data_IF_302725086352
#
_entry.id   IF_302725086352
#
_cell.length_a   1.000
_cell.length_b   1.000
_cell.length_c   1.000
_cell.angle_alpha   90.00
_cell.angle_beta   90.00
_cell.angle_gamma   90.00
#
_symmetry.space_group_name_H-M   'P 1'
#
loop_
_entity.id
_entity.type
_entity.pdbx_description
1 polymer ?
#
# COMPACT_ATOMS: atom_id res chain seq x y z
N UNK A 1 21.90 22.19 -17.64
CA UNK A 1 21.74 20.90 -16.63
C UNK A 1 20.51 20.98 -16.45
N UNK A 2 19.13 20.19 -16.84
CA UNK A 2 18.28 19.52 -16.34
C UNK A 2 18.49 18.41 -14.77
N UNK A 3 18.82 18.86 -13.67
CA UNK A 3 19.03 17.63 -12.82
C UNK A 3 17.63 17.27 -12.99
N UNK A 4 17.36 15.94 -13.17
CA UNK A 4 16.47 14.97 -13.13
C UNK A 4 15.38 15.29 -12.11
N UNK A 5 14.76 16.26 -11.62
CA UNK A 5 13.28 16.83 -10.61
C UNK A 5 12.59 15.35 -11.08
N UNK A 6 12.56 14.47 -10.41
CA UNK A 6 11.64 13.67 -10.33
C UNK A 6 10.88 13.56 -8.66
N UNK A 7 9.98 12.49 -8.51
CA UNK A 7 9.12 12.99 -7.16
C UNK A 7 9.94 11.19 -6.74
N UNK A 8 10.75 11.05 -6.40
CA UNK A 8 11.19 9.94 -5.49
C UNK A 8 10.62 8.49 -5.39
N UNK A 9 10.88 7.51 -5.74
CA UNK A 9 10.20 6.25 -4.83
C UNK A 9 10.18 6.53 -3.17
N UNK A 10 11.08 6.82 -3.01
CA UNK A 10 11.56 7.24 -1.41
C UNK A 10 10.24 8.22 -0.69
N UNK A 11 10.24 9.63 -1.40
CA UNK A 11 9.15 10.39 -1.28
C UNK A 11 7.86 9.69 -0.93
N UNK A 12 7.61 8.74 -2.06
CA UNK A 12 6.06 8.78 -2.48
C UNK A 12 5.86 7.28 -0.76
N UNK A 13 6.80 6.65 -0.93
CA UNK A 13 7.01 5.40 0.42
C UNK A 13 6.78 6.15 1.50
N UNK A 14 7.40 7.04 1.93
CA UNK A 14 7.33 7.99 3.27
C UNK A 14 5.92 8.45 2.96
N UNK A 15 5.18 9.40 1.88
CA UNK A 15 3.68 9.75 2.47
C UNK A 15 2.99 8.54 2.50
N UNK A 16 3.04 7.56 1.72
CA UNK A 16 1.97 5.94 2.31
C UNK A 16 2.65 5.75 3.96
N UNK A 17 3.88 5.84 3.94
CA UNK A 17 4.46 4.96 4.94
C UNK A 17 3.93 6.11 6.61
N UNK A 18 3.08 7.12 6.49
CA UNK A 18 2.79 8.66 7.70
C UNK A 18 1.29 8.14 7.35
N UNK A 19 0.63 7.51 6.37
CA UNK A 19 -0.66 7.80 5.80
C UNK A 19 -0.99 9.11 5.14
N UNK A 20 -0.15 9.72 4.73
CA UNK A 20 -0.31 11.52 4.54
C UNK A 20 -1.08 11.41 2.98
N UNK A 21 -2.15 11.00 3.37
CA UNK A 21 -3.85 10.90 1.86
C UNK A 21 -3.53 11.62 1.12
N UNK A 22 -3.34 13.34 1.63
CA UNK A 22 -3.78 14.31 0.90
C UNK A 22 -2.25 14.36 -0.63
N UNK A 23 -1.14 14.69 0.52
CA UNK A 23 0.25 14.68 0.04
C UNK A 23 0.34 13.53 -1.30
N UNK A 24 0.62 11.97 -1.01
CA UNK A 24 0.05 11.12 -1.70
C UNK A 24 -0.63 11.62 -2.83
N UNK A 25 -1.74 11.85 -2.74
CA UNK A 25 -3.15 12.29 -4.07
C UNK A 25 -2.18 13.24 -4.66
N UNK A 26 -1.58 14.58 -4.27
CA UNK A 26 -0.75 15.57 -5.15
C UNK A 26 0.02 15.09 -6.14
N UNK A 27 1.14 14.13 -5.48
CA UNK A 27 2.11 13.55 -6.62
C UNK A 27 1.85 12.52 -6.82
N UNK A 28 0.33 11.95 -6.74
CA UNK A 28 0.18 11.09 -7.98
C UNK A 28 -0.59 11.74 -9.00
N UNK A 29 -1.22 12.58 -8.82
CA UNK A 29 -2.19 13.72 -10.24
C UNK A 29 -1.29 14.41 -10.36
N UNK A 30 0.14 14.88 -10.17
CA UNK A 30 1.04 15.58 -10.64
C UNK A 30 0.62 16.94 -11.15
N UNK A 31 -0.75 17.15 -10.98
CA UNK A 31 -1.37 18.34 -11.67
C UNK A 31 -1.03 20.00 -10.57
N UNK A 32 -0.51 19.88 -9.35
CA UNK A 32 0.08 21.20 -8.33
C UNK A 32 0.95 21.71 -9.43
N UNK A 33 0.93 23.16 -9.55
CA UNK A 33 1.72 23.82 -10.01
C UNK A 33 3.10 24.07 -9.82
N UNK A 34 3.31 23.52 -8.62
CA UNK A 34 5.06 23.69 -7.79
C UNK A 34 5.76 22.21 -8.27
N UNK A 35 4.65 20.93 -9.26
CA UNK A 35 5.54 20.04 -9.45
C UNK A 35 5.92 20.04 -10.74
N UNK A 36 5.86 21.09 -11.65
CA UNK A 36 6.20 21.51 -13.19
C UNK A 36 5.69 20.01 -14.13
N UNK A 37 4.59 19.49 -13.41
CA UNK A 37 4.28 18.60 -14.21
C UNK A 37 4.77 17.03 -13.74
N UNK A 38 5.49 16.94 -12.89
CA UNK A 38 6.38 15.47 -12.33
C UNK A 38 4.96 14.79 -11.41
N UNK A 39 5.28 13.54 -12.20
CA UNK A 39 4.24 12.62 -11.03
C UNK A 39 4.99 11.31 -10.60
N UNK A 40 4.41 10.86 -8.88
CA UNK A 40 5.14 10.10 -8.32
C UNK A 40 4.83 8.54 -9.44
N UNK A 41 5.53 7.79 -9.61
CA UNK A 41 5.24 6.06 -9.76
C UNK A 41 4.64 5.28 -8.68
N UNK A 42 3.13 4.72 -8.96
CA UNK A 42 2.75 4.21 -8.00
C UNK A 42 2.89 2.58 -7.89
N UNK A 43 4.14 2.40 -8.66
CA UNK A 43 4.74 0.88 -8.87
C UNK A 43 6.17 1.38 -8.47
N UNK A 44 6.14 2.22 -7.82
CA UNK A 44 7.38 2.43 -7.21
C UNK A 44 7.94 1.24 -5.54
N UNK A 45 9.29 1.44 -5.64
CA UNK A 45 10.01 0.21 -4.75
C UNK A 45 10.90 0.91 -3.33
N UNK A 46 10.39 0.78 -2.46
CA UNK A 46 11.27 1.46 -1.43
C UNK A 46 12.71 0.48 -1.41
N UNK A 47 13.75 1.18 -0.52
CA UNK A 47 15.27 0.27 -0.51
C UNK A 47 14.54 -0.28 0.68
N UNK A 48 14.02 -1.08 1.38
CA UNK A 48 13.92 -2.34 1.66
C UNK A 48 12.91 -3.40 0.82
N UNK A 49 13.01 -3.11 -0.25
CA UNK A 49 12.21 -4.26 -1.70
C UNK A 49 10.64 -4.35 -0.93
N UNK A 50 10.01 -3.22 -0.77
CA UNK A 50 8.37 -3.07 -0.77
C UNK A 50 7.99 -2.15 -1.81
N UNK A 51 6.88 -2.37 -2.17
CA UNK A 51 6.69 -1.56 -2.72
C UNK A 51 5.49 -0.36 -2.11
N UNK A 52 5.01 0.61 -2.79
CA UNK A 52 4.27 1.61 -2.29
C UNK A 52 2.82 0.59 -2.05
N UNK A 53 2.88 -0.24 -2.47
CA UNK A 53 1.31 -0.94 -2.13
C UNK A 53 1.51 -1.82 -1.11
N UNK A 54 2.42 -2.45 -0.65
CA UNK A 54 2.62 -2.79 0.25
C UNK A 54 2.23 -2.21 1.67
N UNK A 55 3.53 -1.00 1.42
CA UNK A 55 3.09 -0.15 2.52
C UNK A 55 1.88 0.08 2.90
N UNK A 56 0.73 0.24 2.45
CA UNK A 56 -0.14 0.91 2.64
C UNK A 56 -1.36 -0.24 3.10
N UNK A 57 -0.68 -1.41 2.67
CA UNK A 57 -1.21 -3.01 2.97
C UNK A 57 -1.18 -3.32 4.44
N UNK A 58 0.31 -3.04 4.99
CA UNK A 58 0.66 -3.17 6.63
C UNK A 58 0.02 -2.57 6.98
N UNK A 59 -0.50 -0.56 6.59
CA UNK A 59 -0.72 0.16 7.53
C UNK A 59 -2.53 -0.06 7.42
N UNK A 60 -2.77 -1.14 6.91
CA UNK A 60 -4.34 -1.54 6.86
C UNK A 60 -5.03 -0.05 6.23
N UNK A 61 -4.31 1.02 4.87
CA UNK A 61 -4.80 2.32 4.82
C UNK A 61 -5.65 2.10 3.49
N UNK A 62 -6.79 1.23 3.70
CA UNK A 62 -8.18 1.47 2.76
C UNK A 62 -7.86 2.65 1.58
N UNK A 63 -8.05 3.68 1.69
CA UNK A 63 -8.10 5.03 1.18
C UNK A 63 -6.90 5.41 0.68
N UNK A 64 -5.46 4.79 0.86
CA UNK A 64 -4.49 5.00 0.41
C UNK A 64 -4.37 3.48 -0.60
N UNK A 65 -4.99 2.94 -0.42
CA UNK A 65 -4.85 1.12 -1.48
C UNK A 65 -5.99 1.78 -2.57
N UNK A 66 -7.08 2.50 -2.90
CA UNK A 66 -7.64 2.59 -3.57
C UNK A 66 -7.22 4.12 -3.94
N UNK A 67 -6.28 4.45 -3.85
CA UNK A 67 -5.49 5.64 -4.42
C UNK A 67 -4.42 5.49 -5.09
N UNK A 68 -3.74 4.52 -4.87
CA UNK A 68 -2.69 3.86 -5.61
C UNK A 68 -3.00 3.16 -6.64
N UNK A 69 -4.27 2.22 -6.40
CA UNK A 69 -4.75 1.53 -7.34
C UNK A 69 -5.53 2.40 -8.36
N UNK A 70 -6.21 3.52 -7.84
CA UNK A 70 -6.50 4.38 -9.52
C UNK A 70 -5.78 5.12 -9.86
N UNK A 71 -4.36 5.33 -9.76
CA UNK A 71 -3.51 5.68 -10.20
C UNK A 71 -2.15 4.85 -11.15
N UNK A 72 -3.44 3.03 -11.28
CA UNK A 72 -2.43 2.61 -11.99
C UNK A 72 -1.03 1.29 -11.02
N UNK A 73 -1.56 1.42 -9.78
CA UNK A 73 -0.60 0.48 -8.89
C UNK A 73 -1.36 -0.65 -9.30
N UNK A 74 -0.07 -1.85 -9.70
CA UNK A 74 -0.43 -3.39 -9.65
C UNK A 74 -0.81 -4.14 -7.99
N UNK A 75 -2.14 -4.62 -8.15
CA UNK A 75 -1.99 -5.31 -7.14
C UNK A 75 -1.21 -6.45 -6.65
N UNK A 76 -0.63 -7.08 -8.18
CA UNK A 76 0.21 -7.99 -8.33
C UNK A 76 1.70 -7.95 -7.88
N UNK A 77 2.25 -6.91 -7.43
CA UNK A 77 3.64 -6.99 -7.42
C UNK A 77 3.82 -7.78 -6.14
N UNK A 78 5.16 -7.94 -6.19
CA UNK A 78 5.95 -9.01 -5.32
C UNK A 78 6.86 -8.35 -4.62
N UNK A 79 7.08 -8.14 -3.39
CA UNK A 79 8.41 -7.54 -2.88
C UNK A 79 9.71 -8.40 -3.05
N UNK A 80 10.83 -7.57 -4.01
CA UNK A 80 12.19 -8.10 -3.77
C UNK A 80 13.60 -8.08 -3.07
N UNK A 81 13.88 -8.82 -2.86
CA UNK A 81 14.83 -8.62 -1.85
C UNK A 81 16.18 -7.93 -2.36
N UNK A 82 16.84 -7.14 -1.91
CA UNK A 82 17.72 -6.24 -2.07
C UNK A 82 19.19 -6.68 -1.17
N UNK A 83 20.10 -6.05 -1.50
CA UNK A 83 21.45 -6.79 -0.45
C UNK A 83 21.65 -5.76 0.67
N UNK A 84 20.95 -5.03 1.08
CA UNK A 84 21.07 -4.14 1.97
C UNK A 84 20.42 -4.72 3.52
N UNK A 85 19.32 -5.77 2.76
CA UNK A 85 18.60 -6.59 3.89
C UNK A 85 18.41 -7.64 3.47
N UNK A 86 18.84 -8.69 5.09
CA UNK A 86 18.63 -10.36 4.43
C UNK A 86 17.59 -10.94 4.93
N UNK A 87 16.92 -9.95 5.88
CA UNK A 87 15.48 -10.43 6.64
C UNK A 87 14.30 -9.90 5.76
N UNK A 88 14.09 -9.35 4.47
CA UNK A 88 12.90 -9.47 3.95
C UNK A 88 12.45 -10.55 3.20
N UNK A 89 11.16 -11.00 3.45
CA UNK A 89 11.18 -12.32 3.06
C UNK A 89 10.30 -11.63 0.90
N UNK A 90 10.96 -12.69 0.57
CA UNK A 90 10.81 -12.35 -0.77
C UNK A 90 9.25 -12.75 -1.28
N UNK A 91 9.03 -12.26 -2.69
CA UNK A 91 7.53 -13.08 -3.67
C UNK A 91 6.06 -12.61 -3.02
N UNK A 92 6.32 -12.13 -1.48
CA UNK A 92 5.12 -11.77 -1.01
C UNK A 92 4.41 -10.74 -1.67
N UNK A 93 3.07 -10.50 -2.09
CA UNK A 93 2.20 -10.16 -2.43
C UNK A 93 1.68 -8.80 -1.64
N UNK A 94 1.06 -7.96 -1.86
CA UNK A 94 0.18 -6.68 -0.71
C UNK A 94 -0.91 -7.19 0.29
N UNK A 95 -1.31 -8.54 -0.49
CA UNK A 95 -2.25 -9.40 0.31
C UNK A 95 -1.90 -10.22 1.63
N UNK A 96 -0.41 -10.98 1.37
CA UNK A 96 0.31 -11.70 2.29
C UNK A 96 0.73 -10.89 3.38
N UNK A 97 1.35 -9.64 2.84
CA UNK A 97 1.77 -8.45 3.83
C UNK A 97 0.61 -7.77 5.32
N UNK A 98 -0.29 -7.39 4.41
CA UNK A 98 -1.77 -7.47 5.14
C UNK A 98 -2.14 -8.54 5.87
N UNK A 99 -2.29 -9.65 5.43
CA UNK A 99 -2.58 -11.08 6.19
C UNK A 99 -1.88 -10.77 7.56
N UNK A 100 -0.61 -10.88 7.39
CA UNK A 100 0.75 -11.53 8.28
C UNK A 100 0.75 -10.31 9.48
N UNK A 101 0.23 -8.87 8.88
CA UNK A 101 0.15 -7.54 9.77
C UNK A 101 -0.87 -8.34 10.74
N UNK A 102 -2.02 -8.79 10.19
CA UNK A 102 -3.56 -8.63 10.76
C UNK A 102 -3.11 -10.15 11.97
N UNK A 103 -2.09 -10.61 11.52
CA UNK A 103 -1.93 -12.25 12.69
C UNK A 103 -1.00 -11.48 13.79
N UNK A 104 0.05 -9.98 13.61
CA UNK A 104 0.88 -9.83 13.97
C UNK A 104 0.41 -8.77 15.32
N UNK A 105 -1.42 -7.83 14.80
CA UNK A 105 -1.74 -7.13 15.24
C UNK A 105 -2.58 -7.07 16.80
N UNK A 106 -1.97 -9.05 17.64
CA UNK A 106 -1.33 -9.11 18.91
C UNK A 106 -2.67 -8.22 19.67
N UNK A 107 -4.02 -8.42 19.27
CA UNK A 107 -5.57 -8.03 19.52
C UNK A 107 -5.90 -9.70 19.66
N UNK A 108 -5.13 -10.09 18.92
CA UNK A 108 -6.04 -12.05 19.02
C UNK A 108 -5.54 -12.67 19.54
N UNK A 109 -4.38 -12.23 20.09
CA UNK A 109 -3.86 -13.22 21.48
C UNK A 109 -4.47 -12.70 22.77
N UNK A 110 -5.58 -11.99 22.84
CA UNK A 110 -6.29 -11.61 24.51
C UNK A 110 -8.18 -11.48 24.30
N UNK A 111 -7.68 -11.86 22.79
CA UNK A 111 -9.71 -12.12 22.65
C UNK A 111 -10.25 -13.19 22.14
N UNK A 112 -9.62 -14.04 21.61
CA UNK A 112 -9.99 -15.52 20.87
C UNK A 112 -10.57 -16.21 22.13
N UNK A 113 -10.82 -15.92 23.39
CA UNK A 113 -11.06 -17.37 24.68
C UNK A 113 -12.55 -16.18 25.29
N UNK A 114 -12.96 -15.32 24.15
CA UNK A 114 -14.30 -14.59 24.79
C UNK A 114 -15.65 -13.77 24.67
N UNK A 115 -15.10 -13.37 23.79
CA UNK A 115 -16.37 -12.19 23.04
C UNK A 115 -16.85 -11.88 21.76
N UNK A 116 -17.48 -13.25 20.96
CA UNK A 116 -18.11 -13.00 19.98
C UNK A 116 -19.02 -11.99 19.19
N UNK A 117 -18.94 -10.97 20.05
CA UNK A 117 -20.56 -10.08 20.16
C UNK A 117 -20.20 -8.66 19.70
N UNK A 118 -18.91 -7.99 19.61
CA UNK A 118 -18.78 -6.34 19.03
C UNK A 118 -17.69 -6.25 17.50
N UNK A 119 -17.25 -7.46 17.18
CA UNK A 119 -16.44 -7.28 16.32
C UNK A 119 -16.59 -7.08 14.59
N UNK A 120 -17.39 -6.79 14.25
CA UNK A 120 -18.42 -6.84 12.49
C UNK A 120 -17.58 -6.14 12.23
N UNK A 121 -16.92 -4.73 12.57
CA UNK A 121 -16.57 -3.90 11.93
C UNK A 121 -14.98 -4.03 11.50
N UNK A 122 -14.24 -4.43 12.33
CA UNK A 122 -12.73 -5.04 12.11
C UNK A 122 -12.72 -6.13 11.17
N UNK A 123 -13.44 -7.72 11.16
CA UNK A 123 -13.78 -7.98 10.33
C UNK A 123 -14.16 -7.81 9.07
N UNK A 124 -15.20 -6.83 8.62
CA UNK A 124 -15.29 -6.34 7.80
C UNK A 124 -14.40 -5.65 7.13
N UNK A 125 -13.38 -4.78 7.43
CA UNK A 125 -12.58 -4.14 7.40
C UNK A 125 -11.49 -5.00 6.34
N UNK A 126 -11.20 -6.21 6.95
CA UNK A 126 -9.97 -7.27 6.57
C UNK A 126 -10.78 -8.22 5.22
N UNK A 127 -12.17 -8.68 5.34
CA UNK A 127 -12.49 -8.92 4.04
C UNK A 127 -12.96 -7.92 2.98
N UNK A 128 -12.99 -6.50 3.40
CA UNK A 128 -12.44 -5.58 2.13
C UNK A 128 -11.34 -5.49 1.74
N UNK A 129 -10.27 -5.66 2.96
CA UNK A 129 -9.14 -5.67 2.52
C UNK A 129 -8.44 -6.78 1.21
N UNK A 130 -8.77 -8.06 2.07
CA UNK A 130 -9.39 -8.92 1.00
C UNK A 130 -9.71 -9.21 -0.37
N UNK A 131 -10.97 -8.85 -0.26
CA UNK A 131 -11.57 -8.41 -1.86
C UNK A 131 -10.88 -7.46 -2.67
N UNK A 132 -10.57 -6.04 -2.13
CA UNK A 132 -9.93 -4.98 -2.96
C UNK A 132 -8.20 -5.60 -3.38
N UNK A 133 -7.68 -6.72 -2.42
CA UNK A 133 -6.24 -7.43 -3.45
C UNK A 133 -6.92 -8.44 -4.25
N UNK A 134 -7.65 -8.85 -3.67
CA UNK A 134 -7.84 -10.12 -4.70
C UNK A 134 -9.05 -10.10 -6.24
N UNK A 135 -9.85 -8.87 -6.52
CA UNK A 135 -10.11 -8.02 -7.67
C UNK A 135 -9.45 -8.68 -8.69
N UNK A 136 -9.68 -9.20 -9.44
CA UNK A 136 -9.27 -9.26 -10.80
C UNK A 136 -9.36 -8.02 -11.95
N UNK A 137 -8.08 -7.80 -12.49
CA UNK A 137 -8.34 -6.26 -12.85
C UNK A 137 -8.96 -5.95 -14.12
N UNK A 138 -10.45 -6.69 -14.18
CA UNK A 138 -11.47 -6.93 -14.86
C UNK A 138 -12.59 -5.89 -14.76
N UNK A 139 -12.24 -5.09 -13.21
CA UNK A 139 -13.35 -4.16 -12.82
C UNK A 139 -13.53 -3.07 -12.61
N UNK A 140 -11.68 -2.51 -12.62
CA UNK A 140 -11.78 -0.79 -12.48
C UNK A 140 -11.79 -0.12 -13.80
N UNK A 141 -11.86 -0.79 -14.97
CA UNK A 141 -11.92 0.03 -16.51
C UNK A 141 -13.60 -0.14 -16.64
N UNK A 142 -14.86 0.22 -16.25
CA UNK A 142 -15.84 1.04 -16.78
C UNK A 142 -16.38 2.17 -16.16
N UNK A 143 -16.77 3.13 -16.53
CA UNK A 143 -17.58 4.42 -16.10
C UNK A 143 -17.21 5.28 -15.28
#
# INVERSE_FOLDING_TARGET
MSSDLTITAQTLTFMVSFNALRCAKVVLEGMAPELYGMHANPNCINKFGYFALHEAAERFSVDMIKLLLRHGASPNVRTVRNDVIFDVIENLLPLHVAVENTCLHKYLEDNLEDNLSHNQSHLDYIYKLIHLLCLPESLLGHN
#
